data_IF_345972240710
#
_entry.id   IF_345972240710
#
_cell.length_a   1.000
_cell.length_b   1.000
_cell.length_c   1.000
_cell.angle_alpha   90.00
_cell.angle_beta   90.00
_cell.angle_gamma   90.00
#
_symmetry.space_group_name_H-M   'P 1'
#
loop_
_entity.id
_entity.type
_entity.pdbx_description
1 polymer ?
#
# COMPACT_ATOMS: atom_id res chain seq x y z
N UNK A 1 78.09 2.03 1.34
CA UNK A 1 77.53 3.10 0.50
C UNK A 1 76.14 2.33 -0.09
N UNK A 2 75.41 2.02 1.08
CA UNK A 2 74.30 1.04 0.46
C UNK A 2 73.26 2.07 1.81
N UNK A 3 72.41 2.70 1.71
CA UNK A 3 71.35 2.94 2.67
C UNK A 3 70.49 4.12 3.30
N UNK A 4 70.74 5.45 2.15
CA UNK A 4 70.21 6.32 1.77
C UNK A 4 68.83 6.64 1.08
N UNK A 5 68.53 5.00 -0.06
CA UNK A 5 67.70 5.32 -1.14
C UNK A 5 66.00 5.24 -0.44
N UNK A 6 66.23 4.23 0.39
CA UNK A 6 65.13 3.68 1.08
C UNK A 6 64.10 4.38 1.57
N UNK A 7 64.78 5.50 2.48
CA UNK A 7 63.63 6.42 2.89
C UNK A 7 62.91 7.08 2.38
N UNK A 8 63.21 7.62 1.09
CA UNK A 8 62.89 8.64 0.20
C UNK A 8 62.07 8.16 -0.47
N UNK A 9 61.91 6.64 -0.87
CA UNK A 9 61.21 5.94 -1.84
C UNK A 9 59.36 5.56 -0.94
N UNK A 10 59.93 4.98 0.39
CA UNK A 10 58.69 4.81 1.21
C UNK A 10 58.18 6.24 2.03
N UNK A 11 58.37 7.48 1.66
CA UNK A 11 57.84 8.91 1.73
C UNK A 11 56.89 9.15 0.66
N UNK A 12 57.65 8.83 -0.64
CA UNK A 12 56.77 8.81 -1.97
C UNK A 12 55.84 8.01 -1.98
N UNK A 13 56.15 6.69 -2.00
CA UNK A 13 54.72 5.98 -1.80
C UNK A 13 53.67 6.36 -1.36
N UNK A 14 53.98 6.51 0.22
CA UNK A 14 53.22 7.04 1.25
C UNK A 14 52.41 8.25 0.79
N UNK A 15 52.86 9.30 0.46
CA UNK A 15 52.33 10.18 -0.69
C UNK A 15 51.32 9.83 -1.85
N UNK A 16 51.82 9.49 -2.92
CA UNK A 16 50.57 8.69 -3.67
C UNK A 16 49.82 7.90 -3.18
N UNK A 17 49.72 7.08 -2.05
CA UNK A 17 48.56 6.38 -1.61
C UNK A 17 47.86 7.42 -0.90
N UNK A 18 48.66 8.26 0.05
CA UNK A 18 47.34 9.49 0.56
C UNK A 18 46.96 9.95 -0.66
N UNK A 19 47.11 10.65 -1.82
CA UNK A 19 46.80 11.06 -3.47
C UNK A 19 45.58 10.44 -3.60
N UNK A 20 45.78 9.32 -3.97
CA UNK A 20 45.25 8.28 -4.40
C UNK A 20 44.04 7.93 -3.88
N UNK A 21 43.92 7.83 -2.13
CA UNK A 21 42.56 7.71 -1.19
C UNK A 21 41.87 8.85 -1.44
N UNK A 22 42.90 10.57 -0.92
CA UNK A 22 42.07 11.59 -1.57
C UNK A 22 40.80 12.01 -2.72
N UNK A 23 41.57 11.68 -3.79
CA UNK A 23 40.76 11.11 -4.97
C UNK A 23 39.56 10.18 -5.09
N UNK A 24 39.92 9.36 -4.47
CA UNK A 24 38.73 8.34 -4.24
C UNK A 24 37.88 8.51 -3.44
N UNK A 25 38.48 9.83 -2.27
CA UNK A 25 37.34 10.02 -1.28
C UNK A 25 35.91 11.42 -1.99
N UNK A 26 36.44 12.19 -2.91
CA UNK A 26 36.46 13.20 -3.41
C UNK A 26 35.32 12.52 -4.42
N UNK A 27 36.08 11.49 -5.71
CA UNK A 27 35.00 10.96 -6.19
C UNK A 27 33.93 9.99 -5.56
N UNK A 28 33.93 9.16 -4.73
CA UNK A 28 32.60 9.22 -3.51
C UNK A 28 31.85 10.12 -3.56
N UNK A 29 32.19 10.93 -2.60
CA UNK A 29 31.49 12.17 -2.43
C UNK A 29 30.26 12.98 -3.61
N UNK A 30 31.15 13.11 -4.78
CA UNK A 30 30.55 13.02 -6.24
C UNK A 30 29.64 12.58 -6.39
N UNK A 31 29.70 11.23 -5.93
CA UNK A 31 28.96 9.73 -6.79
C UNK A 31 27.76 10.15 -6.08
N UNK A 32 27.74 10.50 -4.15
CA UNK A 32 26.78 10.21 -3.75
C UNK A 32 25.78 11.31 -3.42
N UNK A 33 26.49 12.69 -3.93
CA UNK A 33 25.80 13.96 -3.79
C UNK A 33 25.43 13.98 -5.56
N UNK A 34 25.30 13.11 -6.60
CA UNK A 34 24.51 12.89 -7.79
C UNK A 34 23.57 11.93 -7.89
N UNK A 35 24.10 11.05 -6.71
CA UNK A 35 22.74 10.40 -6.87
C UNK A 35 21.67 10.48 -5.72
N UNK A 36 21.65 11.37 -5.25
CA UNK A 36 21.03 12.28 -4.65
C UNK A 36 20.43 12.75 -4.83
N UNK A 37 20.79 13.93 -6.09
CA UNK A 37 19.96 15.11 -6.99
C UNK A 37 19.56 14.06 -7.83
N UNK A 38 19.54 12.80 -8.30
CA UNK A 38 18.83 12.06 -9.34
C UNK A 38 17.73 11.55 -8.49
N UNK A 39 17.77 11.06 -7.29
CA UNK A 39 16.84 10.53 -6.60
C UNK A 39 15.50 11.65 -6.25
N UNK A 40 15.83 12.52 -6.06
CA UNK A 40 15.11 13.99 -5.45
C UNK A 40 14.48 14.20 -7.16
N UNK A 41 14.99 13.79 -7.87
CA UNK A 41 14.88 14.48 -9.28
C UNK A 41 13.16 13.65 -10.25
N UNK A 42 13.68 12.21 -9.49
CA UNK A 42 13.22 11.30 -9.81
C UNK A 42 11.46 11.32 -9.20
N UNK A 43 11.43 11.51 -7.55
CA UNK A 43 10.86 11.79 -7.02
C UNK A 43 9.58 13.57 -7.29
N UNK A 44 10.83 14.64 -7.63
CA UNK A 44 10.13 15.81 -8.16
C UNK A 44 8.93 15.36 -9.71
N UNK A 45 9.54 14.55 -10.40
CA UNK A 45 9.30 13.87 -11.81
C UNK A 45 7.91 13.40 -11.79
N UNK A 46 7.79 12.50 -10.49
CA UNK A 46 6.91 11.58 -10.49
C UNK A 46 5.42 12.12 -9.79
N UNK A 47 5.87 13.22 -8.96
CA UNK A 47 4.63 14.17 -8.04
C UNK A 47 4.06 15.17 -9.60
N UNK A 48 4.85 15.89 -11.11
CA UNK A 48 3.97 16.15 -11.78
C UNK A 48 3.30 16.01 -12.59
N UNK A 49 3.09 14.63 -12.69
CA UNK A 49 2.27 13.50 -13.81
C UNK A 49 0.89 12.94 -12.89
N UNK A 50 1.17 13.58 -11.64
CA UNK A 50 -0.24 12.95 -10.67
C UNK A 50 -1.70 14.05 -11.37
N UNK A 51 -2.64 13.66 -11.70
CA UNK A 51 -4.10 14.28 -11.49
C UNK A 51 -4.16 14.26 -10.60
N UNK A 52 -3.89 15.92 -9.94
CA UNK A 52 -4.55 16.39 -8.63
C UNK A 52 -5.98 16.34 -8.14
N UNK A 53 -6.10 14.69 -7.72
CA UNK A 53 -7.72 14.63 -7.50
C UNK A 53 -6.78 15.21 -6.04
N UNK A 54 -7.54 16.53 -6.06
CA UNK A 54 -7.51 17.49 -4.53
C UNK A 54 -7.65 16.47 -3.06
N UNK A 55 -6.61 16.43 -2.39
CA UNK A 55 -7.27 15.36 -1.07
C UNK A 55 -7.89 16.68 -0.68
N UNK A 56 -8.95 16.61 -0.69
CA UNK A 56 -9.94 17.45 0.16
C UNK A 56 -9.88 17.75 1.58
N UNK A 57 -9.61 18.71 2.09
CA UNK A 57 -9.56 19.62 3.27
C UNK A 57 -10.37 18.41 4.63
N UNK A 58 -9.92 17.88 5.35
CA UNK A 58 -10.15 17.20 6.40
C UNK A 58 -11.16 17.94 6.99
N UNK A 59 -12.52 17.29 7.05
CA UNK A 59 -13.20 17.74 8.25
C UNK A 59 -14.99 18.18 7.33
N UNK A 60 -15.20 17.92 6.34
CA UNK A 60 -16.59 17.48 6.07
C UNK A 60 -16.74 16.22 5.64
N UNK A 61 -18.02 15.86 6.33
CA UNK A 61 -18.63 14.31 6.39
C UNK A 61 -18.42 14.24 4.76
N UNK A 62 -17.81 13.40 4.00
CA UNK A 62 -17.55 13.28 2.57
C UNK A 62 -18.97 12.47 2.59
N UNK A 63 -20.07 13.27 1.70
CA UNK A 63 -21.68 12.43 1.09
C UNK A 63 -21.24 11.10 0.59
N UNK A 64 -21.13 10.22 1.06
CA UNK A 64 -21.13 8.60 0.52
C UNK A 64 -22.28 8.25 -0.91
N UNK A 65 -21.21 7.98 -2.18
CA UNK A 65 -21.89 7.88 -3.67
C UNK A 65 -21.92 6.54 -3.53
N UNK A 66 -23.54 6.03 -3.91
CA UNK A 66 -24.29 5.00 -3.76
C UNK A 66 -24.61 4.91 -5.36
N UNK A 67 -23.74 5.15 -6.09
CA UNK A 67 -24.01 4.99 -7.77
C UNK A 67 -22.54 4.04 -8.26
N UNK A 68 -22.88 2.68 -8.46
CA UNK A 68 -21.36 2.39 -8.87
C UNK A 68 -21.24 2.71 -10.48
N UNK A 69 -20.14 3.28 -9.99
CA UNK A 69 -18.64 3.50 -11.49
C UNK A 69 -19.14 2.89 -12.96
N UNK A 70 -19.68 3.38 -13.72
CA UNK A 70 -19.42 3.45 -15.20
C UNK A 70 -18.58 2.78 -15.70
N UNK A 71 -18.90 1.82 -17.00
CA UNK A 71 -17.89 0.68 -17.40
C UNK A 71 -17.10 1.76 -18.04
N UNK A 72 -17.11 2.03 -18.32
CA UNK A 72 -15.95 3.79 -19.16
C UNK A 72 -15.63 4.26 -18.16
N UNK A 73 -15.86 4.44 -16.91
CA UNK A 73 -14.86 4.90 -15.79
C UNK A 73 -14.06 3.89 -14.96
N UNK A 74 -14.39 2.57 -14.73
CA UNK A 74 -13.66 1.41 -14.53
C UNK A 74 -12.62 1.74 -15.50
N UNK A 75 -12.91 1.31 -16.95
CA UNK A 75 -11.89 0.90 -17.82
C UNK A 75 -10.39 1.99 -17.94
N UNK A 76 -10.98 3.10 -18.20
CA UNK A 76 -10.04 3.99 -17.83
C UNK A 76 -9.56 4.55 -16.64
N UNK A 77 -9.85 4.40 -15.31
CA UNK A 77 -8.77 4.14 -14.35
C UNK A 77 -7.74 3.92 -14.67
N UNK A 78 -6.71 4.67 -14.07
CA UNK A 78 -5.50 4.33 -14.45
C UNK A 78 -4.31 4.54 -13.46
N UNK A 79 -3.29 3.79 -12.89
CA UNK A 79 -2.24 3.96 -11.61
C UNK A 79 -1.41 3.58 -12.44
N UNK A 80 -0.30 3.81 -11.67
CA UNK A 80 1.13 3.91 -11.61
C UNK A 80 1.42 2.59 -11.68
N UNK A 81 2.35 2.04 -12.72
CA UNK A 81 2.57 -0.02 -12.89
C UNK A 81 2.78 -0.35 -11.60
N UNK A 82 3.38 -0.20 -10.34
CA UNK A 82 3.54 -0.61 -9.60
C UNK A 82 2.33 -1.21 -8.13
N UNK A 83 1.14 0.41 -9.00
CA UNK A 83 0.23 0.45 -7.75
C UNK A 83 -1.18 -0.50 -8.01
N UNK A 84 -1.98 -0.61 -7.09
CA UNK A 84 -2.61 -1.78 -6.91
C UNK A 84 -3.81 -1.03 -7.69
N UNK A 85 -4.23 -1.84 -9.28
CA UNK A 85 -5.39 -1.05 -9.37
C UNK A 85 -6.96 -1.87 -9.58
N UNK A 86 -7.22 -3.15 -9.58
CA UNK A 86 -8.34 -3.49 -9.56
C UNK A 86 -8.63 -4.45 -8.59
N UNK A 87 -9.78 -4.76 -7.94
CA UNK A 87 -9.79 -5.58 -6.63
C UNK A 87 -10.63 -6.85 -7.86
N UNK A 88 -10.31 -8.11 -7.54
CA UNK A 88 -11.63 -8.96 -7.68
C UNK A 88 -11.86 -10.45 -6.38
N UNK A 89 -12.79 -10.63 -6.33
CA UNK A 89 -13.44 -11.40 -5.48
C UNK A 89 -14.82 -12.15 -5.85
N UNK A 90 -14.21 -13.32 -6.83
CA UNK A 90 -15.74 -13.29 -7.00
C UNK A 90 -16.27 -14.25 -6.15
N UNK A 91 -16.27 -14.80 -5.40
CA UNK A 91 -17.09 -15.56 -4.36
C UNK A 91 -18.42 -14.52 -3.60
N UNK A 92 -17.75 -13.03 -3.58
CA UNK A 92 -18.57 -12.41 -3.01
C UNK A 92 -18.89 -11.46 -4.37
N UNK A 93 -19.19 -11.61 -5.38
CA UNK A 93 -19.60 -10.64 -6.53
C UNK A 93 -18.69 -9.23 -6.66
N UNK A 94 -17.63 -9.38 -6.09
CA UNK A 94 -16.99 -7.83 -6.05
C UNK A 94 -15.92 -8.33 -7.97
N UNK A 95 -16.27 -7.60 -9.02
CA UNK A 95 -15.40 -7.71 -10.03
C UNK A 95 -14.77 -6.81 -10.32
N UNK A 96 -13.72 -6.39 -10.43
CA UNK A 96 -12.80 -5.03 -10.84
C UNK A 96 -13.37 -3.62 -10.04
N UNK A 97 -12.93 -3.85 -8.74
CA UNK A 97 -13.35 -2.71 -8.04
C UNK A 97 -12.58 -2.04 -8.01
N UNK A 98 -12.16 -0.61 -8.39
CA UNK A 98 -10.98 0.23 -8.66
C UNK A 98 -10.91 0.56 -6.95
N UNK A 99 -9.37 0.36 -7.26
CA UNK A 99 -8.46 0.50 -5.99
C UNK A 99 -7.88 1.92 -5.43
N UNK A 100 -8.45 2.63 -4.84
CA UNK A 100 -7.72 4.01 -4.57
C UNK A 100 -6.99 4.42 -3.68
N UNK A 101 -5.74 5.00 -3.66
CA UNK A 101 -4.79 5.20 -2.34
C UNK A 101 -5.43 5.87 -1.48
N UNK A 102 -5.46 5.71 -0.41
CA UNK A 102 -6.19 6.03 0.74
C UNK A 102 -4.83 6.74 2.11
N UNK A 103 -4.94 7.59 2.79
CA UNK A 103 -3.87 7.84 3.92
C UNK A 103 -4.93 7.51 5.35
N UNK A 104 -4.39 8.15 6.29
CA UNK A 104 -4.94 7.99 7.34
C UNK A 104 -5.72 9.81 7.76
N UNK A 105 -6.69 10.12 8.28
CA UNK A 105 -7.11 11.01 8.93
C UNK A 105 -6.48 11.99 9.67
N UNK A 106 -7.28 13.15 10.17
CA UNK A 106 -6.59 13.59 11.43
C UNK A 106 -6.76 12.45 12.77
N UNK A 107 -7.95 12.37 12.75
CA UNK A 107 -8.20 10.87 14.24
C UNK A 107 -7.08 9.55 13.74
N UNK A 108 -6.25 9.33 13.06
CA UNK A 108 -5.80 8.04 12.85
C UNK A 108 -6.48 7.28 12.16
N UNK A 109 -8.00 7.19 12.15
CA UNK A 109 -8.23 6.31 11.23
C UNK A 109 -7.79 6.06 9.64
N UNK A 110 -8.13 5.07 9.02
CA UNK A 110 -8.13 4.53 7.63
C UNK A 110 -8.70 5.53 6.98
N UNK A 111 -8.49 5.94 5.94
CA UNK A 111 -9.86 6.58 5.16
C UNK A 111 -10.16 5.49 3.97
N UNK A 112 -11.42 5.73 3.71
CA UNK A 112 -12.46 4.67 2.97
C UNK A 112 -12.74 5.66 1.52
N UNK A 113 -13.36 5.24 0.46
CA UNK A 113 -13.24 5.53 -0.65
C UNK A 113 -14.93 6.48 -0.63
N UNK A 114 -15.40 7.73 -0.96
CA UNK A 114 -16.62 7.63 -0.71
C UNK A 114 -17.61 7.31 -1.65
N UNK A 115 -17.13 6.91 -3.12
CA UNK A 115 -17.58 5.39 -3.42
C UNK A 115 -18.16 4.69 -2.51
N UNK A 116 -18.90 3.77 -2.44
CA UNK A 116 -19.31 2.82 -1.92
C UNK A 116 -18.64 1.65 -2.25
N UNK A 117 -19.26 1.59 -3.66
CA UNK A 117 -18.07 0.29 -4.40
C UNK A 117 -16.91 0.65 -5.39
N UNK A 118 -15.96 1.28 -4.57
CA UNK A 118 -14.59 1.33 -4.52
C UNK A 118 -14.11 0.74 -3.42
N UNK A 119 -13.18 0.97 -3.76
CA UNK A 119 -11.77 0.11 -1.76
C UNK A 119 -10.96 0.94 -1.73
N UNK A 120 -10.29 1.15 -0.98
CA UNK A 120 -8.99 2.00 -0.79
C UNK A 120 -7.96 1.17 -0.39
N UNK A 121 -6.89 1.48 -0.62
CA UNK A 121 -5.67 0.71 -0.49
C UNK A 121 -4.37 1.50 0.88
N UNK A 122 -4.66 1.18 1.84
CA UNK A 122 -3.53 1.75 2.47
C UNK A 122 -2.12 2.40 2.18
N UNK A 123 -1.67 3.43 1.69
CA UNK A 123 -0.78 3.87 0.56
C UNK A 123 0.40 3.60 1.46
N UNK A 124 0.54 3.84 2.90
CA UNK A 124 1.97 3.34 3.67
C UNK A 124 1.70 1.71 4.46
N UNK A 125 1.00 0.84 3.70
CA UNK A 125 0.98 -0.60 3.52
C UNK A 125 1.80 -0.85 1.85
N UNK A 126 2.16 -2.12 1.77
CA UNK A 126 2.48 -2.84 0.78
C UNK A 126 1.87 -3.30 -0.48
N UNK A 127 2.53 -2.77 -1.47
CA UNK A 127 2.11 -2.59 -3.28
C UNK A 127 2.29 -4.51 -3.24
N UNK A 128 1.22 -4.46 -4.38
CA UNK A 128 1.33 -5.88 -4.77
C UNK A 128 3.02 -6.37 -5.44
N UNK A 129 3.44 -7.54 -5.35
CA UNK A 129 5.16 -7.74 -5.60
C UNK A 129 6.11 -6.71 -4.67
N UNK A 130 6.06 -6.64 -3.64
CA UNK A 130 6.64 -5.76 -2.73
C UNK A 130 7.14 -6.94 -1.60
N UNK A 131 6.12 -7.87 -1.21
CA UNK A 131 6.68 -9.02 -0.13
C UNK A 131 6.38 -9.13 0.71
N UNK A 132 5.23 -7.65 1.24
CA UNK A 132 4.69 -7.58 2.31
C UNK A 132 3.49 -7.93 2.71
N UNK A 133 2.50 -6.93 3.32
CA UNK A 133 1.15 -7.07 3.75
C UNK A 133 0.52 -5.76 2.90
N UNK A 134 -0.08 -5.69 2.07
CA UNK A 134 -1.25 -4.97 1.40
C UNK A 134 -2.41 -4.93 1.96
N UNK A 135 -3.20 -3.53 2.31
CA UNK A 135 -4.52 -3.39 3.42
C UNK A 135 -5.44 -2.52 2.60
N UNK A 136 -6.45 -3.16 2.32
CA UNK A 136 -7.72 -2.60 1.71
C UNK A 136 -8.59 -2.91 2.83
N UNK A 137 -8.92 -1.75 2.52
CA UNK A 137 -10.58 -1.52 3.33
C UNK A 137 -11.69 -1.14 1.91
N UNK A 138 -12.81 -1.15 2.39
CA UNK A 138 -13.96 -0.94 1.40
C UNK A 138 -15.15 -1.33 2.63
N UNK A 139 -16.17 -0.14 1.97
CA UNK A 139 -17.55 -0.34 2.70
C UNK A 139 -18.65 -1.49 2.59
N UNK A 140 -19.10 -1.96 3.77
CA UNK A 140 -20.24 -2.66 3.85
C UNK A 140 -21.51 -2.20 3.21
N UNK A 141 -21.59 -1.06 3.36
CA UNK A 141 -22.71 -0.36 2.33
C UNK A 141 -22.90 0.89 2.98
N UNK A 142 -23.75 1.77 2.48
CA UNK A 142 -23.97 2.92 2.61
C UNK A 142 -25.43 3.23 3.37
N UNK A 143 -26.45 4.45 3.41
CA UNK A 143 -27.87 4.54 3.59
C UNK A 143 -28.49 3.56 3.04
N UNK A 144 -28.65 3.72 1.47
CA UNK A 144 -29.67 2.84 1.05
C UNK A 144 -29.20 1.54 0.20
N UNK A 145 -28.05 1.20 -0.19
CA UNK A 145 -27.26 0.47 -1.00
C UNK A 145 -26.05 -0.23 -0.15
N UNK A 146 -26.08 -1.67 -0.76
CA UNK A 146 -24.92 -2.72 -0.28
C UNK A 146 -23.85 -1.79 -0.90
N UNK A 147 -22.66 -1.86 0.11
CA UNK A 147 -21.27 -1.76 -0.04
C UNK A 147 -20.47 -3.33 -0.88
N UNK A 148 -19.62 -2.42 -1.34
CA UNK A 148 -18.57 -3.53 -2.35
C UNK A 148 -18.06 -4.70 -1.31
N UNK A 149 -17.98 -4.60 -0.01
CA UNK A 149 -17.74 -5.28 1.10
C UNK A 149 -18.69 -6.35 2.17
N UNK A 150 -19.69 -5.70 1.37
CA UNK A 150 -21.42 -6.33 2.52
C UNK A 150 -20.95 -7.82 2.66
N UNK A 151 -20.27 -8.52 1.49
CA UNK A 151 -20.54 -9.84 1.89
C UNK A 151 -19.21 -10.99 2.37
N UNK A 152 -18.03 -9.92 2.55
CA UNK A 152 -16.77 -10.29 3.05
C UNK A 152 -16.91 -11.04 4.22
N UNK A 153 -17.94 -11.53 4.96
CA UNK A 153 -18.09 -12.15 6.12
C UNK A 153 -18.09 -13.73 5.83
N UNK A 154 -18.86 -13.58 4.52
CA UNK A 154 -18.66 -15.15 3.71
C UNK A 154 -17.73 -15.77 3.01
N UNK A 155 -16.34 -15.16 3.00
CA UNK A 155 -15.51 -15.83 2.73
C UNK A 155 -15.29 -16.80 3.60
N UNK A 156 -14.51 -18.00 2.59
CA UNK A 156 -13.92 -19.16 3.71
C UNK A 156 -12.59 -19.62 3.59
N UNK A 157 -11.61 -19.73 4.03
CA UNK A 157 -10.37 -20.35 3.79
C UNK A 157 -10.71 -21.10 2.68
N UNK A 158 -9.36 -21.14 1.84
CA UNK A 158 -8.92 -21.30 0.34
C UNK A 158 -9.76 -20.12 -0.65
N UNK A 159 -10.45 -19.30 -0.32
CA UNK A 159 -11.20 -18.24 -1.26
C UNK A 159 -10.00 -17.35 -2.08
N UNK A 160 -10.27 -17.32 -3.28
CA UNK A 160 -9.24 -16.44 -3.55
C UNK A 160 -9.67 -15.08 -4.23
N UNK A 161 -8.45 -14.15 -3.73
CA UNK A 161 -9.27 -12.44 -3.72
C UNK A 161 -7.70 -12.70 -5.07
N UNK A 162 -8.00 -11.56 -6.09
CA UNK A 162 -7.04 -11.46 -7.23
C UNK A 162 -6.96 -9.67 -6.84
N UNK A 163 -5.93 -8.99 -6.85
CA UNK A 163 -5.36 -7.85 -7.09
C UNK A 163 -4.43 -7.65 -9.10
N UNK A 164 -4.79 -7.07 -9.50
CA UNK A 164 -4.61 -6.34 -10.65
C UNK A 164 -3.57 -5.07 -10.39
N UNK A 165 -2.60 -5.03 -10.45
CA UNK A 165 -1.33 -4.05 -10.79
C UNK A 165 -1.71 -2.86 -11.69
N UNK A 166 -1.46 -1.64 -11.48
CA UNK A 166 -1.36 -0.95 -12.70
C UNK A 166 -1.15 -1.16 -14.58
N UNK A 167 0.94 -2.50 -14.03
CA UNK A 167 1.16 -2.77 -15.09
C UNK A 167 0.16 -4.13 -15.97
N UNK A 168 -1.04 -4.67 -15.26
CA UNK A 168 -1.85 -5.52 -15.82
C UNK A 168 -1.57 -6.97 -15.01
N UNK A 169 -0.17 -7.17 -14.32
CA UNK A 169 -0.02 -8.37 -13.78
C UNK A 169 -1.36 -8.35 -12.44
N UNK A 170 -1.68 -9.82 -12.53
CA UNK A 170 -2.32 -10.37 -11.83
C UNK A 170 -1.44 -11.02 -10.18
N UNK A 171 -2.12 -10.90 -9.30
CA UNK A 171 -1.79 -11.07 -7.58
C UNK A 171 -3.07 -12.40 -7.54
N UNK A 172 -2.82 -13.13 -7.23
CA UNK A 172 -3.56 -14.49 -6.59
C UNK A 172 -3.33 -14.76 -5.07
N UNK A 173 -4.05 -14.41 -4.10
CA UNK A 173 -4.27 -14.75 -2.90
C UNK A 173 -5.21 -15.79 -2.55
N UNK A 174 -4.89 -16.51 -1.47
CA UNK A 174 -5.89 -17.20 -0.44
C UNK A 174 -6.02 -17.09 0.37
N UNK A 175 -7.48 -16.80 0.88
CA UNK A 175 -7.94 -16.77 2.09
C UNK A 175 -7.21 -17.61 3.32
N UNK A 176 -6.84 -17.54 4.17
CA UNK A 176 -6.32 -18.10 5.19
C UNK A 176 -7.13 -18.22 6.64
N UNK A 177 -7.45 -16.52 6.53
CA UNK A 177 -8.29 -16.09 7.96
C UNK A 177 -9.12 -15.10 7.35
N UNK A 178 -10.78 -15.42 8.20
CA UNK A 178 -12.06 -14.36 7.48
C UNK A 178 -12.00 -14.49 9.12
N UNK A 179 -12.32 -12.90 10.06
CA UNK A 179 -12.15 -13.25 11.50
C UNK A 179 -13.54 -12.14 11.47
N UNK A 180 -14.20 -11.75 12.18
CA UNK A 180 -15.07 -10.91 12.99
C UNK A 180 -14.91 -10.42 14.36
N UNK A 181 -14.29 -9.00 14.19
CA UNK A 181 -13.82 -8.51 15.45
C UNK A 181 -14.40 -7.27 15.81
N UNK A 182 -14.68 -8.09 17.30
CA UNK A 182 -15.54 -6.35 18.15
C UNK A 182 -14.79 -5.29 17.89
N UNK A 183 -15.76 -3.85 17.79
CA UNK A 183 -15.12 -2.45 17.55
C UNK A 183 -13.95 -2.49 18.59
N UNK A 184 -14.44 -2.44 19.83
CA UNK A 184 -13.04 -2.20 20.95
C UNK A 184 -12.06 -3.10 20.67
N UNK A 185 -12.05 -3.78 20.39
CA UNK A 185 -10.87 -4.62 19.71
C UNK A 185 -9.99 -4.69 18.39
N UNK A 186 -10.34 -4.13 17.40
CA UNK A 186 -10.41 -3.63 16.00
C UNK A 186 -8.97 -3.08 16.27
N UNK A 187 -8.75 -1.94 16.78
CA UNK A 187 -7.18 -1.25 16.69
C UNK A 187 -6.31 -2.29 17.18
N UNK A 188 -6.49 -3.09 18.12
CA UNK A 188 -5.53 -4.30 18.48
C UNK A 188 -5.16 -5.21 17.71
N UNK A 189 -6.30 -5.49 16.83
CA UNK A 189 -6.72 -6.71 16.10
C UNK A 189 -5.60 -6.06 14.60
N UNK A 190 -5.42 -4.73 14.36
CA UNK A 190 -4.84 -3.90 13.01
C UNK A 190 -3.42 -4.29 13.24
N UNK A 191 -2.73 -4.40 14.40
CA UNK A 191 -1.32 -5.05 14.72
C UNK A 191 -1.23 -6.23 13.86
N UNK A 192 -1.63 -7.02 14.11
CA UNK A 192 -2.10 -8.95 13.25
C UNK A 192 -2.14 -8.51 12.07
N UNK A 193 -3.09 -7.80 11.66
CA UNK A 193 -4.03 -7.32 10.38
C UNK A 193 -2.62 -7.35 9.32
N UNK A 194 -1.68 -6.16 9.73
CA UNK A 194 -0.53 -5.34 8.98
C UNK A 194 0.43 -6.72 9.13
N UNK A 195 0.20 -7.65 9.26
CA UNK A 195 1.75 -8.86 8.98
C UNK A 195 0.73 -9.75 8.22
N UNK A 196 1.94 -10.53 7.35
CA UNK A 196 1.55 -11.70 7.10
C UNK A 196 0.84 -12.90 7.96
N UNK A 197 -0.04 -13.54 7.80
CA UNK A 197 -0.73 -14.37 8.52
C UNK A 197 0.39 -15.69 8.43
N UNK A 198 0.79 -15.22 7.59
CA UNK A 198 2.25 -16.92 6.77
C UNK A 198 3.78 -16.49 6.65
N UNK A 199 4.34 -16.12 7.88
CA UNK A 199 5.42 -15.14 8.02
C UNK A 199 6.70 -15.40 6.77
N UNK A 200 6.79 -14.56 5.84
CA UNK A 200 8.02 -14.75 4.86
C UNK A 200 7.34 -14.68 3.42
N UNK A 201 5.77 -14.66 3.64
CA UNK A 201 5.01 -14.61 2.50
C UNK A 201 4.33 -13.41 2.64
N UNK A 202 4.07 -12.67 0.94
CA UNK A 202 3.42 -11.63 0.45
C UNK A 202 1.87 -11.90 0.83
N UNK A 203 1.51 -10.87 1.34
CA UNK A 203 -0.01 -11.11 1.57
C UNK A 203 -0.88 -9.63 1.68
N UNK A 204 -2.41 -10.11 1.53
CA UNK A 204 -3.69 -8.82 1.86
C UNK A 204 -4.49 -9.07 2.85
N UNK A 205 -4.69 -7.87 3.19
CA UNK A 205 -5.54 -7.96 4.47
C UNK A 205 -6.99 -7.35 3.84
N UNK A 206 -8.21 -7.65 3.29
CA UNK A 206 -9.50 -6.66 3.42
C UNK A 206 -9.91 -6.58 5.03
N UNK A 207 -10.20 -5.33 4.84
CA UNK A 207 -11.15 -4.50 6.34
C UNK A 207 -12.42 -4.01 5.91
N UNK A 208 -13.30 -4.27 6.36
CA UNK A 208 -14.52 -3.87 6.70
C UNK A 208 -15.84 -3.89 7.96
N UNK A 209 -16.45 -2.65 7.79
CA UNK A 209 -17.70 -2.91 8.70
C UNK A 209 -17.95 -3.91 8.78
N UNK A 210 -18.81 -4.48 9.99
CA UNK A 210 -20.06 -5.60 10.09
C UNK A 210 -20.48 -5.34 11.71
N UNK A 211 -21.29 -6.64 11.93
CA UNK A 211 -22.23 -6.39 12.83
C UNK A 211 -23.32 -5.65 12.83
N UNK A 212 -24.13 -5.61 13.88
CA UNK A 212 -25.01 -4.41 14.26
C UNK A 212 -24.51 -2.73 14.19
N UNK A 213 -25.32 -2.02 13.39
CA UNK A 213 -25.28 -0.51 13.74
C UNK A 213 -25.49 0.10 14.99
N UNK A 214 -24.55 0.62 15.31
CA UNK A 214 -24.80 1.65 16.65
C UNK A 214 -25.07 3.25 16.17
N UNK A 215 -26.71 3.39 16.58
CA UNK A 215 -27.42 4.54 16.25
C UNK A 215 -26.31 6.10 17.22
N UNK A 216 -25.82 5.36 18.51
CA UNK A 216 -25.05 6.39 19.40
C UNK A 216 -23.52 6.45 18.52
N UNK A 217 -22.97 5.46 18.72
CA UNK A 217 -21.70 5.57 17.95
C UNK A 217 -21.47 6.10 16.93
N UNK A 218 -22.94 5.99 15.91
CA UNK A 218 -22.73 5.96 14.29
C UNK A 218 -21.71 5.13 13.19
N UNK A 219 -21.38 4.08 13.98
CA UNK A 219 -20.94 3.18 13.06
C UNK A 219 -21.20 1.87 12.96
N UNK A 220 -20.92 0.74 12.48
CA UNK A 220 -20.97 -0.71 13.29
C UNK A 220 -20.21 -1.41 14.49
N UNK A 221 -20.30 -2.04 15.08
CA UNK A 221 -19.95 -2.62 16.18
C UNK A 221 -18.68 -3.75 15.86
N UNK A 222 -18.76 -3.97 14.73
CA UNK A 222 -17.66 -5.04 14.93
C UNK A 222 -16.68 -4.89 13.44
N UNK A 223 -15.68 -5.31 13.01
CA UNK A 223 -15.11 -5.24 11.45
C UNK A 223 -14.69 -7.10 10.78
N UNK A 224 -14.67 -6.86 10.22
CA UNK A 224 -14.58 -7.91 9.26
C UNK A 224 -13.09 -7.89 8.97
N UNK A 225 -12.22 -8.45 8.87
CA UNK A 225 -11.00 -8.80 8.37
C UNK A 225 -10.80 -10.00 7.68
N UNK A 226 -10.53 -10.27 6.55
CA UNK A 226 -10.46 -11.45 5.44
C UNK A 226 -8.83 -11.11 5.42
N UNK A 227 -7.84 -12.27 5.99
CA UNK A 227 -6.55 -12.42 5.65
C UNK A 227 -6.01 -13.33 4.40
N UNK A 228 -5.16 -13.11 3.74
CA UNK A 228 -5.03 -13.85 2.51
C UNK A 228 -3.51 -14.24 2.29
N UNK A 229 -2.99 -14.86 1.47
CA UNK A 229 -1.38 -15.20 1.26
C UNK A 229 -1.45 -15.38 -0.09
N UNK A 230 0.17 -15.07 -0.05
CA UNK A 230 0.40 -14.94 -1.90
C UNK A 230 0.40 -16.37 -2.45
N UNK A 231 -0.05 -16.24 -3.63
CA UNK A 231 -0.06 -18.60 -4.15
C UNK A 231 0.01 -17.82 -5.81
N UNK A 232 0.38 -16.80 -6.18
CA UNK A 232 0.67 -16.69 -8.15
C UNK A 232 0.68 -15.32 -7.83
#
# INVERSE_FOLDING_TARGET
MSLKFDVSLKKIIKWVIWGVIGILLVVFVVRVAVWEDEYYREKEGSERNEVVVEAGAPDEEEELVEVPPTEVEVVEYTVGPKRPRYLTVEKIGVYNARILPMGINSKGELNTPSNIFDVGWYESSYAPGEGGTMVIDGHNGGPHKHGVFKDLPNLAEGDIIQVERGDGVIYKYRVVENVTVPLIEADNYMSKAMRSPEPGKESVTLISCTGEWSQTQKTYLSRQFARAVLIE
#
